data_IF_726986139592
#
_entry.id   IF_726986139592
#
_cell.length_a   1.000
_cell.length_b   1.000
_cell.length_c   1.000
_cell.angle_alpha   90.00
_cell.angle_beta   90.00
_cell.angle_gamma   90.00
#
_symmetry.space_group_name_H-M   'P 1'
#
loop_
_entity.id
_entity.type
_entity.pdbx_description
1 polymer ?
#
# COMPACT_ATOMS: atom_id res chain seq x y z
N UNK A 1 -4.37 12.36 -25.08
CA UNK A 1 -3.52 10.93 -25.02
C UNK A 1 -3.50 9.99 -25.22
N UNK A 2 -2.91 9.15 -26.51
CA UNK A 2 -3.29 8.22 -26.92
C UNK A 2 -2.11 7.12 -26.29
N UNK A 3 -2.20 5.90 -25.53
CA UNK A 3 -1.73 5.05 -25.07
C UNK A 3 -2.13 3.27 -25.75
N UNK A 4 -1.35 2.89 -25.68
CA UNK A 4 -1.51 1.09 -25.97
C UNK A 4 -2.25 0.33 -25.75
N UNK A 5 -3.43 -0.37 -26.59
CA UNK A 5 -4.46 -1.29 -26.22
C UNK A 5 -3.31 -2.54 -26.62
N UNK A 6 -3.75 -3.34 -25.78
CA UNK A 6 -3.09 -4.87 -25.80
C UNK A 6 -4.35 -5.99 -25.67
N UNK A 7 -4.16 -7.11 -26.32
CA UNK A 7 -5.41 -8.02 -26.02
C UNK A 7 -4.28 -9.13 -25.26
N UNK A 8 -4.62 -9.70 -24.33
CA UNK A 8 -3.97 -11.25 -24.08
C UNK A 8 -3.85 -12.09 -25.30
N UNK A 9 -5.19 -12.26 -26.11
CA UNK A 9 -5.66 -13.27 -26.90
C UNK A 9 -5.02 -13.19 -28.10
N UNK A 10 -5.11 -12.05 -28.05
CA UNK A 10 -4.52 -11.72 -29.77
C UNK A 10 -3.12 -10.17 -29.80
N UNK A 11 -2.00 -10.49 -30.91
CA UNK A 11 -1.07 -9.59 -30.78
C UNK A 11 -1.65 -8.21 -31.73
N UNK A 12 -2.75 -8.11 -31.60
CA UNK A 12 -3.17 -6.74 -32.17
C UNK A 12 -3.39 -5.47 -31.15
N UNK A 13 -2.53 -4.42 -31.35
CA UNK A 13 -2.03 -3.27 -30.46
C UNK A 13 -3.10 -2.10 -31.45
N UNK A 14 -4.03 -1.59 -30.84
CA UNK A 14 -4.82 -0.93 -31.20
C UNK A 14 -4.63 0.59 -29.80
N UNK A 15 -5.07 1.51 -29.95
CA UNK A 15 -4.79 2.98 -29.17
C UNK A 15 -6.29 3.25 -28.26
N UNK A 16 -6.16 3.26 -27.29
CA UNK A 16 -6.85 3.96 -26.43
C UNK A 16 -6.82 5.40 -26.34
N UNK A 17 -7.82 6.48 -25.94
CA UNK A 17 -7.59 7.90 -25.67
C UNK A 17 -8.15 7.66 -24.09
N UNK A 18 -7.07 8.71 -23.60
CA UNK A 18 -7.18 8.97 -22.12
C UNK A 18 -6.89 10.30 -22.07
N UNK A 19 -8.40 10.32 -21.05
CA UNK A 19 -8.41 12.41 -21.12
C UNK A 19 -7.41 12.86 -20.12
N UNK A 20 -6.74 13.98 -20.61
CA UNK A 20 -5.91 14.69 -20.55
C UNK A 20 -5.83 15.22 -19.14
N UNK A 21 -7.10 15.79 -18.51
CA UNK A 21 -7.41 16.32 -17.43
C UNK A 21 -7.11 15.37 -15.99
N UNK A 22 -6.90 14.04 -16.02
CA UNK A 22 -6.56 13.48 -15.22
C UNK A 22 -4.99 12.45 -15.66
N UNK A 23 -4.75 12.30 -16.33
CA UNK A 23 -3.53 11.22 -17.32
C UNK A 23 -2.45 12.00 -17.70
N UNK A 24 -2.90 13.72 -18.00
CA UNK A 24 -1.73 14.49 -18.70
C UNK A 24 -1.04 15.72 -17.71
N UNK A 25 -1.56 14.92 -16.62
CA UNK A 25 -0.97 16.10 -15.29
C UNK A 25 0.75 16.06 -15.28
N UNK A 26 1.76 17.24 -14.81
CA UNK A 26 2.46 17.24 -14.38
C UNK A 26 3.05 16.30 -13.05
N UNK A 27 3.73 14.94 -12.86
CA UNK A 27 3.58 14.48 -11.17
C UNK A 27 4.17 15.71 -10.61
N UNK A 28 3.98 15.91 -9.19
CA UNK A 28 4.24 16.25 -8.38
C UNK A 28 4.78 15.60 -7.07
N UNK A 29 5.83 15.15 -6.77
CA UNK A 29 6.37 14.21 -5.79
C UNK A 29 5.98 14.54 -4.04
N UNK A 30 5.73 15.86 -4.11
CA UNK A 30 5.68 16.24 -2.91
C UNK A 30 4.19 15.86 -2.53
N UNK A 31 3.06 15.59 -3.39
CA UNK A 31 1.65 15.54 -3.00
C UNK A 31 1.77 13.88 -2.92
N UNK A 32 2.82 12.96 -4.07
CA UNK A 32 2.49 11.64 -4.19
C UNK A 32 3.35 11.37 -2.60
N UNK A 33 4.38 11.76 -1.87
CA UNK A 33 5.17 11.71 -0.75
C UNK A 33 3.81 11.44 0.25
N UNK A 34 3.28 12.75 0.26
CA UNK A 34 1.98 13.20 1.36
C UNK A 34 0.92 11.60 1.61
N UNK A 35 0.47 11.27 0.27
CA UNK A 35 -0.37 10.52 -0.24
C UNK A 35 0.22 9.00 0.44
N UNK A 36 1.48 8.45 0.05
CA UNK A 36 1.78 7.39 0.59
C UNK A 36 2.12 7.49 1.85
N UNK A 37 2.71 8.65 2.32
CA UNK A 37 2.92 8.57 3.73
C UNK A 37 1.42 8.07 4.64
N UNK A 38 0.87 8.98 4.20
CA UNK A 38 -1.29 9.03 4.88
C UNK A 38 -1.15 7.23 5.00
N UNK A 39 -0.75 6.72 3.57
CA UNK A 39 -1.62 5.41 3.41
C UNK A 39 -0.70 4.02 4.58
N UNK A 40 1.02 4.34 4.88
CA UNK A 40 1.48 3.55 5.65
C UNK A 40 1.47 4.14 6.53
N UNK A 41 1.21 5.27 6.78
CA UNK A 41 0.74 5.04 8.56
C UNK A 41 -0.64 4.87 9.10
N UNK A 42 -1.35 4.59 8.14
CA UNK A 42 -2.76 4.34 8.15
C UNK A 42 -2.59 2.68 8.21
N UNK A 43 -1.71 1.42 7.71
CA UNK A 43 -1.39 0.30 7.89
C UNK A 43 -0.91 0.07 9.39
N UNK A 44 -0.17 0.65 9.95
CA UNK A 44 0.78 0.51 11.10
C UNK A 44 -0.31 0.41 12.30
N UNK A 45 -0.37 -0.34 12.76
CA UNK A 45 -1.29 -1.13 14.01
C UNK A 45 -1.34 -0.49 15.24
N UNK A 46 -0.07 0.16 16.08
CA UNK A 46 0.52 0.91 17.15
C UNK A 46 0.13 -0.14 18.09
N UNK A 47 0.14 -1.15 18.03
CA UNK A 47 -0.39 -2.32 19.54
C UNK A 47 1.09 -2.11 20.30
N UNK A 48 2.61 -2.09 20.14
CA UNK A 48 3.29 -2.26 20.96
C UNK A 48 3.47 -1.74 22.15
N UNK A 49 3.87 -1.94 23.47
CA UNK A 49 3.61 -1.67 24.67
C UNK A 49 4.76 -1.66 25.38
N UNK A 50 4.98 -1.53 26.24
CA UNK A 50 5.79 -2.16 27.59
C UNK A 50 5.44 -1.52 28.38
N UNK A 51 5.56 -2.41 30.12
CA UNK A 51 5.20 -2.66 31.14
C UNK A 51 5.71 -0.85 31.83
N UNK A 52 5.00 -0.32 32.62
CA UNK A 52 5.04 0.58 33.23
C UNK A 52 5.79 0.24 34.81
N UNK A 53 6.12 0.84 35.52
CA UNK A 53 6.44 0.79 36.99
C UNK A 53 4.86 0.31 38.00
N UNK A 54 3.79 0.94 37.54
CA UNK A 54 2.97 0.07 37.72
C UNK A 54 2.25 -1.03 37.77
N UNK A 55 2.54 -1.09 36.18
CA UNK A 55 1.72 -2.39 35.80
C UNK A 55 2.08 -3.80 35.98
N UNK A 56 3.81 -3.42 36.51
CA UNK A 56 4.73 -4.49 36.75
C UNK A 56 4.39 -5.38 38.11
N UNK A 57 3.91 -6.39 37.88
CA UNK A 57 3.38 -7.44 39.33
C UNK A 57 4.84 -7.81 40.51
N UNK A 58 4.70 -7.53 41.57
CA UNK A 58 4.96 -7.48 42.67
C UNK A 58 5.24 -6.51 43.56
N UNK A 59 5.84 -6.98 44.48
CA UNK A 59 5.82 -5.82 46.23
C UNK A 59 6.07 -4.11 45.61
N UNK A 60 4.92 -3.26 46.31
CA UNK A 60 5.04 -2.14 46.10
C UNK A 60 5.56 -1.83 47.47
N UNK A 61 5.88 -2.69 48.53
CA UNK A 61 6.61 -2.26 49.51
C UNK A 61 8.04 -1.34 49.39
N UNK A 62 8.19 -0.66 50.28
CA UNK A 62 9.39 0.36 50.41
C UNK A 62 10.83 -0.68 50.53
N UNK A 63 11.68 -0.98 49.85
CA UNK A 63 12.77 -1.97 49.78
C UNK A 63 13.27 -1.63 51.37
N UNK A 64 14.13 -0.64 51.77
CA UNK A 64 15.09 -0.26 53.03
C UNK A 64 14.19 0.92 53.72
N UNK A 65 14.96 1.01 55.02
CA UNK A 65 14.16 2.72 55.60
C UNK A 65 15.06 3.70 54.88
N UNK A 66 14.48 4.83 55.56
CA UNK A 66 14.40 5.90 54.62
C UNK A 66 16.11 6.64 54.96
N UNK A 67 16.46 6.31 55.85
CA UNK A 67 17.86 7.14 57.00
C UNK A 67 18.34 5.48 57.22
N UNK A 68 19.51 5.77 57.74
CA UNK A 68 20.17 4.38 59.00
C UNK A 68 20.85 3.17 57.87
N UNK A 69 20.51 2.95 56.76
CA UNK A 69 20.74 1.56 56.11
C UNK A 69 22.24 1.87 55.14
N UNK A 70 22.93 3.17 55.00
CA UNK A 70 23.93 3.13 55.09
C UNK A 70 23.90 3.49 53.09
N UNK A 71 23.00 2.27 52.58
CA UNK A 71 22.57 2.12 51.17
C UNK A 71 22.18 3.75 50.09
N UNK A 72 21.52 3.52 49.25
CA UNK A 72 21.21 4.40 48.75
C UNK A 72 19.61 4.01 48.27
N UNK A 73 18.85 5.55 48.47
CA UNK A 73 17.38 5.14 48.91
C UNK A 73 16.46 5.21 47.75
N UNK A 74 15.98 4.17 47.97
CA UNK A 74 15.09 3.64 47.43
C UNK A 74 13.69 3.16 47.27
N UNK A 75 12.61 3.05 46.86
CA UNK A 75 11.35 2.96 46.92
C UNK A 75 11.28 1.32 46.63
N UNK A 76 10.74 1.07 45.49
CA UNK A 76 10.18 -0.19 45.60
C UNK A 76 11.09 -1.12 44.45
N UNK A 77 10.80 -2.32 44.46
CA UNK A 77 11.71 -3.27 43.55
C UNK A 77 11.39 -3.22 41.88
N UNK A 78 10.16 -2.30 41.67
CA UNK A 78 9.68 -1.94 40.10
C UNK A 78 9.81 -1.28 39.99
N UNK A 79 10.89 0.22 40.25
CA UNK A 79 11.24 1.27 39.80
C UNK A 79 12.55 0.56 38.38
N UNK A 80 12.90 1.81 37.59
CA UNK A 80 13.26 1.20 36.37
C UNK A 80 15.11 1.14 36.57
N UNK A 81 15.35 1.44 37.93
CA UNK A 81 16.63 0.85 38.52
C UNK A 81 17.36 -0.26 38.29
N UNK A 82 16.06 -1.20 38.62
CA UNK A 82 16.43 -2.87 39.04
C UNK A 82 16.09 -3.45 37.83
N UNK A 83 16.97 -4.48 37.55
CA UNK A 83 16.73 -5.51 36.39
C UNK A 83 15.01 -6.20 36.99
N UNK A 84 14.31 -6.06 36.05
CA UNK A 84 12.41 -6.57 36.10
C UNK A 84 12.06 -5.74 36.85
N UNK A 85 12.23 -4.16 36.71
CA UNK A 85 11.68 -2.97 37.07
C UNK A 85 11.10 -2.46 35.86
N UNK A 86 10.22 -1.74 35.46
CA UNK A 86 9.27 -0.97 34.54
C UNK A 86 10.02 -0.35 33.64
N UNK A 87 10.00 0.07 32.44
CA UNK A 87 10.52 1.06 31.59
C UNK A 87 10.01 2.33 31.32
N UNK A 88 10.61 3.51 31.74
CA UNK A 88 10.28 4.51 31.69
C UNK A 88 10.24 4.95 30.21
N UNK A 89 9.36 6.06 29.97
CA UNK A 89 9.41 6.28 28.82
C UNK A 89 9.10 5.56 27.35
N UNK A 90 8.68 3.96 27.55
CA UNK A 90 8.83 3.28 26.63
C UNK A 90 7.39 3.35 25.73
N UNK A 91 7.48 2.72 24.14
CA UNK A 91 6.19 2.73 23.88
C UNK A 91 4.91 2.18 24.27
N UNK A 92 4.08 3.16 23.69
CA UNK A 92 2.31 3.18 24.45
C UNK A 92 1.65 2.87 22.63
N UNK A 93 0.65 1.68 23.26
CA UNK A 93 -0.53 1.56 22.16
C UNK A 93 -0.63 3.00 21.65
N UNK A 94 -0.65 3.26 20.40
CA UNK A 94 -0.89 5.13 19.96
C UNK A 94 -1.71 4.26 18.64
N UNK A 95 -2.59 5.28 18.09
CA UNK A 95 -3.32 5.55 16.45
C UNK A 95 -1.90 6.54 16.00
N UNK A 96 -1.15 5.92 14.41
CA UNK A 96 -0.37 6.63 13.63
C UNK A 96 -1.14 7.69 12.66
N UNK A 97 -2.29 6.68 12.54
CA UNK A 97 -3.00 7.64 11.40
C UNK A 97 -2.72 8.62 11.19
N UNK A 98 -2.91 9.58 10.29
CA UNK A 98 -2.73 10.89 9.55
C UNK A 98 -3.73 11.47 8.86
N UNK A 99 -4.58 12.99 9.10
CA UNK A 99 -5.47 13.16 8.32
C UNK A 99 -5.21 14.03 6.98
N UNK A 100 -5.51 13.75 5.60
CA UNK A 100 -5.27 14.00 4.79
C UNK A 100 -6.68 14.70 3.79
N UNK A 101 -6.51 15.92 3.08
CA UNK A 101 -8.28 16.65 2.40
C UNK A 101 -8.63 15.60 1.42
N UNK A 102 -9.60 15.04 0.78
CA UNK A 102 -10.04 14.27 0.29
C UNK A 102 -9.26 14.74 -1.00
N UNK A 103 -9.77 15.85 -1.25
CA UNK A 103 -8.99 16.69 -2.97
C UNK A 103 -7.81 16.62 -2.96
N UNK A 104 -7.11 16.55 -1.84
CA UNK A 104 -5.61 16.13 -2.08
C UNK A 104 -4.84 14.87 -2.35
N UNK A 105 -5.74 13.74 -1.65
CA UNK A 105 -5.63 12.43 -2.27
C UNK A 105 -6.56 12.06 -3.47
N UNK A 106 -7.29 12.98 -4.16
CA UNK A 106 -7.73 12.66 -5.25
C UNK A 106 -6.50 13.13 -6.54
N UNK A 107 -6.27 14.57 -6.29
CA UNK A 107 -4.95 14.99 -6.99
C UNK A 107 -4.23 13.93 -6.88
N UNK A 108 -3.52 13.46 -6.05
CA UNK A 108 -2.51 12.58 -5.46
C UNK A 108 -2.35 11.21 -6.23
N UNK A 109 -3.47 10.62 -6.66
CA UNK A 109 -4.52 9.60 -7.49
C UNK A 109 -4.22 9.82 -9.27
N UNK A 110 -4.76 11.09 -9.27
CA UNK A 110 -4.36 11.69 -10.70
C UNK A 110 -3.07 11.96 -11.54
N UNK A 111 -2.25 12.49 -10.31
CA UNK A 111 -0.41 12.36 -10.46
C UNK A 111 0.08 11.35 -10.20
N UNK A 112 -0.34 9.99 -9.83
CA UNK A 112 0.10 9.01 -9.45
C UNK A 112 0.11 8.51 -11.04
N UNK A 113 -1.16 8.28 -11.81
CA UNK A 113 -1.73 8.08 -13.06
C UNK A 113 -0.72 8.72 -13.92
N UNK A 114 -0.93 9.77 -14.14
CA UNK A 114 -0.09 10.92 -15.04
C UNK A 114 1.45 10.35 -15.03
N UNK A 115 1.96 9.85 -13.87
CA UNK A 115 3.28 9.43 -13.92
C UNK A 115 3.85 8.31 -14.48
N UNK A 116 2.90 7.27 -14.26
CA UNK A 116 2.68 5.97 -14.63
C UNK A 116 2.41 6.38 -16.81
N UNK A 117 1.70 7.24 -16.90
CA UNK A 117 1.65 7.67 -18.30
C UNK A 117 3.34 8.09 -19.07
N UNK A 118 3.51 9.23 -18.25
CA UNK A 118 4.73 9.98 -18.82
C UNK A 118 5.73 9.34 -18.55
N UNK A 119 5.80 8.13 -18.10
CA UNK A 119 7.30 7.11 -17.91
C UNK A 119 6.92 5.60 -19.08
N UNK A 120 5.89 6.07 -19.59
CA UNK A 120 5.54 4.60 -20.93
C UNK A 120 5.05 3.62 -20.05
N UNK A 121 5.20 3.17 -18.58
CA UNK A 121 4.72 2.69 -17.93
C UNK A 121 3.23 1.98 -17.82
N UNK A 122 2.08 2.63 -18.01
CA UNK A 122 1.25 2.50 -18.14
C UNK A 122 0.62 1.76 -19.16
N UNK A 123 -0.34 0.44 -18.74
CA UNK A 123 -0.89 -0.24 -20.60
C UNK A 123 -2.11 -0.34 -20.76
N UNK A 124 -3.10 -0.48 -21.38
CA UNK A 124 -4.71 -0.39 -21.59
C UNK A 124 -5.17 -2.52 -21.86
N UNK A 125 -5.41 -3.25 -21.18
CA UNK A 125 -5.74 -4.09 -21.47
C UNK A 125 -7.60 -4.03 -21.66
N UNK A 126 -7.94 -4.36 -23.36
CA UNK A 126 -9.12 -5.25 -23.42
C UNK A 126 -10.17 -5.62 -22.87
N UNK A 127 -9.35 -7.09 -22.38
CA UNK A 127 -9.79 -7.81 -20.99
C UNK A 127 -9.09 -8.61 -20.56
N UNK A 128 -9.37 -8.95 -18.96
CA UNK A 128 -8.69 -9.78 -18.50
C UNK A 128 -8.93 -10.81 -17.92
N UNK A 129 -9.45 -11.89 -19.05
CA UNK A 129 -10.25 -13.20 -18.88
C UNK A 129 -8.75 -14.46 -19.46
N UNK A 130 -8.95 -15.49 -18.97
CA UNK A 130 -8.20 -17.11 -19.28
C UNK A 130 -9.40 -18.17 -19.41
N UNK A 131 -8.87 -18.56 -20.65
CA UNK A 131 -9.73 -20.03 -20.93
C UNK A 131 -9.70 -21.06 -19.94
N UNK A 132 -8.17 -21.01 -19.05
CA UNK A 132 -7.77 -22.08 -17.91
C UNK A 132 -7.43 -21.08 -17.15
N UNK A 133 -7.50 -21.74 -16.00
CA UNK A 133 -6.56 -21.12 -14.48
C UNK A 133 -5.22 -21.48 -14.22
N UNK A 134 -4.64 -21.95 -15.82
CA UNK A 134 -3.11 -22.32 -15.53
C UNK A 134 -2.04 -21.17 -16.05
N UNK A 135 -0.96 -21.29 -14.71
CA UNK A 135 -0.31 -20.08 -14.45
C UNK A 135 0.87 -20.27 -15.09
N UNK A 136 1.22 -21.15 -16.23
CA UNK A 136 2.27 -21.04 -16.93
C UNK A 136 1.44 -20.46 -18.41
N UNK A 137 0.35 -20.96 -18.78
CA UNK A 137 0.02 -19.96 -20.38
C UNK A 137 -0.08 -18.18 -19.56
N UNK A 138 -0.52 -17.97 -18.39
CA UNK A 138 -0.42 -16.54 -18.28
C UNK A 138 1.47 -15.89 -17.93
N UNK A 139 2.49 -16.96 -17.28
CA UNK A 139 3.32 -16.44 -17.35
C UNK A 139 3.93 -16.12 -18.90
N UNK A 140 4.02 -16.90 -20.10
CA UNK A 140 4.59 -16.80 -21.05
C UNK A 140 4.15 -15.66 -21.67
N UNK A 141 2.71 -15.03 -20.96
CA UNK A 141 2.40 -14.05 -22.12
C UNK A 141 2.89 -12.87 -21.31
N UNK A 142 2.99 -12.89 -20.20
CA UNK A 142 3.36 -11.70 -19.56
C UNK A 142 4.70 -11.45 -19.28
N UNK A 143 5.84 -12.51 -19.36
CA UNK A 143 6.92 -12.26 -20.52
C UNK A 143 6.88 -11.77 -21.30
N UNK A 144 6.09 -12.12 -22.50
CA UNK A 144 6.16 -11.26 -24.04
C UNK A 144 5.88 -9.99 -23.79
N UNK A 145 5.18 -9.65 -23.03
CA UNK A 145 4.73 -8.43 -22.83
C UNK A 145 5.48 -7.27 -21.95
N UNK A 146 6.81 -7.86 -21.28
CA UNK A 146 7.51 -7.40 -20.33
C UNK A 146 6.71 -6.64 -19.53
N UNK A 147 5.34 -7.53 -18.60
CA UNK A 147 4.73 -7.39 -17.35
C UNK A 147 5.39 -8.03 -16.31
N UNK A 148 6.44 -8.61 -15.85
CA UNK A 148 6.84 -9.21 -14.75
C UNK A 148 6.37 -8.50 -13.63
N UNK A 149 6.64 -7.30 -13.10
CA UNK A 149 6.85 -6.19 -12.31
C UNK A 149 5.64 -5.70 -12.33
N UNK A 150 3.91 -5.75 -12.48
CA UNK A 150 3.02 -5.25 -12.64
C UNK A 150 1.51 -5.32 -11.80
N UNK A 151 1.19 -4.07 -11.91
CA UNK A 151 -0.52 -4.13 -10.95
C UNK A 151 -1.37 -3.86 -12.02
N UNK A 152 -2.48 -5.17 -11.84
CA UNK A 152 -3.50 -5.31 -12.66
C UNK A 152 -4.50 -4.94 -11.97
N UNK A 153 -5.47 -3.69 -12.58
CA UNK A 153 -6.85 -3.54 -12.24
C UNK A 153 -7.55 -3.85 -12.80
N UNK A 154 -8.63 -4.32 -12.59
CA UNK A 154 -9.99 -4.29 -12.86
C UNK A 154 -11.52 -4.47 -12.43
N UNK A 155 -12.51 -4.60 -12.99
CA UNK A 155 -13.52 -4.62 -12.18
C UNK A 155 -13.74 -5.20 -10.97
N UNK A 156 -14.51 -4.89 -9.97
CA UNK A 156 -15.05 -6.08 -8.70
C UNK A 156 -15.15 -7.47 -8.94
N UNK A 157 -15.37 -7.88 -10.20
CA UNK A 157 -15.82 -9.43 -10.70
C UNK A 157 -15.03 -9.42 -11.76
N UNK A 158 -13.94 -10.21 -11.27
CA UNK A 158 -12.99 -10.88 -11.70
C UNK A 158 -12.97 -11.89 -12.53
N UNK A 159 -12.80 -12.60 -13.48
CA UNK A 159 -12.22 -13.63 -14.08
C UNK A 159 -11.60 -14.32 -13.11
N UNK A 160 -12.30 -15.69 -12.44
CA UNK A 160 -12.15 -16.73 -11.16
C UNK A 160 -10.52 -17.34 -12.13
N UNK A 161 -10.59 -17.56 -13.42
CA UNK A 161 -9.15 -18.94 -13.81
C UNK A 161 -8.01 -17.30 -14.21
N UNK A 162 -8.41 -16.31 -14.08
CA UNK A 162 -7.00 -15.07 -14.61
C UNK A 162 -6.79 -14.61 -13.14
N UNK A 163 -7.60 -14.29 -12.24
CA UNK A 163 -7.16 -14.40 -10.40
C UNK A 163 -6.66 -15.55 -9.59
N UNK A 164 -6.76 -16.89 -10.26
CA UNK A 164 -6.36 -18.28 -9.87
C UNK A 164 -4.81 -17.82 -10.73
N UNK A 165 -4.73 -17.56 -11.33
CA UNK A 165 -3.34 -17.75 -12.43
C UNK A 165 -2.39 -16.10 -11.69
N UNK A 166 -3.22 -15.48 -11.84
CA UNK A 166 -2.11 -14.16 -11.23
C UNK A 166 -1.69 -14.21 -9.85
N UNK A 167 -2.41 -15.21 -9.32
CA UNK A 167 -2.30 -14.93 -7.16
C UNK A 167 -0.77 -15.59 -7.01
N UNK A 168 -0.03 -16.51 -7.80
CA UNK A 168 1.11 -17.49 -7.41
C UNK A 168 1.86 -16.67 -8.45
N UNK A 169 1.91 -15.90 -9.40
CA UNK A 169 2.88 -14.98 -9.92
C UNK A 169 3.47 -14.49 -8.99
N UNK A 170 5.04 -14.33 -8.72
CA UNK A 170 5.52 -13.55 -8.06
C UNK A 170 5.46 -11.84 -8.74
N UNK A 171 5.81 -10.46 -8.06
CA UNK A 171 5.81 -9.34 -8.63
C UNK A 171 4.07 -9.07 -9.31
N UNK A 172 3.15 -10.04 -9.48
CA UNK A 172 2.13 -9.54 -10.06
C UNK A 172 0.64 -9.25 -9.01
N UNK A 173 0.08 -8.42 -9.20
CA UNK A 173 -0.98 -7.67 -8.19
C UNK A 173 -2.01 -7.71 -8.81
N UNK A 174 -3.32 -8.29 -8.76
CA UNK A 174 -4.55 -7.88 -9.08
C UNK A 174 -5.39 -6.74 -8.07
N UNK A 175 -5.93 -6.02 -8.21
CA UNK A 175 -6.56 -5.14 -7.17
C UNK A 175 -7.68 -4.84 -8.01
N UNK A 176 -8.62 -4.68 -7.11
CA UNK A 176 -10.34 -4.04 -7.95
C UNK A 176 -10.40 -2.20 -7.71
N UNK A 177 -10.91 -1.86 -8.83
CA UNK A 177 -11.20 -0.28 -9.21
C UNK A 177 -11.22 0.44 -7.96
N UNK A 178 -12.41 -0.10 -7.39
CA UNK A 178 -12.42 0.71 -6.08
C UNK A 178 -11.24 0.84 -4.87
N UNK A 179 -10.59 -0.41 -5.20
CA UNK A 179 -9.30 -0.54 -4.19
C UNK A 179 -7.84 0.52 -4.84
N UNK A 180 -8.05 1.05 -5.67
CA UNK A 180 -7.34 1.82 -6.55
C UNK A 180 -6.28 2.81 -5.53
N UNK A 181 -5.04 2.88 -5.19
CA UNK A 181 -3.95 3.40 -4.29
C UNK A 181 -2.81 4.15 -4.54
N UNK A 182 -2.39 4.68 -4.45
CA UNK A 182 -0.84 5.34 -5.15
C UNK A 182 -0.15 4.56 -4.75
N UNK A 183 0.14 3.95 -3.35
CA UNK A 183 0.92 3.38 -2.76
C UNK A 183 1.40 2.38 -3.60
N UNK A 184 0.26 1.20 -3.56
CA UNK A 184 0.59 0.06 -4.44
C UNK A 184 0.99 0.30 -6.22
N UNK A 185 0.07 1.59 -7.01
CA UNK A 185 1.02 1.98 -8.33
C UNK A 185 1.99 2.33 -8.29
N UNK A 186 2.88 3.02 -7.23
CA UNK A 186 4.07 3.68 -7.36
C UNK A 186 5.31 2.19 -6.85
N UNK A 187 4.58 1.23 -6.47
CA UNK A 187 5.26 -0.13 -5.53
C UNK A 187 5.64 -0.58 -7.00
N UNK A 188 4.83 -1.27 -7.97
CA UNK A 188 5.03 -1.64 -9.20
C UNK A 188 5.49 -0.96 -10.37
N UNK A 189 6.43 -1.47 -11.10
CA UNK A 189 6.53 -0.83 -12.24
C UNK A 189 5.98 -0.32 -13.35
N UNK A 190 4.90 -1.42 -13.91
CA UNK A 190 3.94 -1.61 -14.84
C UNK A 190 2.42 -1.36 -14.16
N UNK A 191 1.79 -0.65 -14.57
CA UNK A 191 0.18 -0.55 -14.35
C UNK A 191 -0.42 -1.09 -15.19
N UNK A 192 -1.39 -1.77 -15.09
CA UNK A 192 -2.31 -2.16 -16.59
C UNK A 192 -3.55 -2.40 -16.03
N UNK A 193 -4.35 -1.67 -16.87
CA UNK A 193 -6.11 -1.31 -16.57
C UNK A 193 -6.75 -1.93 -17.66
N UNK A 194 -7.82 -2.24 -17.19
CA UNK A 194 -8.78 -2.82 -18.32
C UNK A 194 -9.50 -1.48 -19.10
N UNK A 195 -9.89 -1.93 -20.29
CA UNK A 195 -10.42 -1.07 -21.15
C UNK A 195 -11.87 -0.24 -20.16
N UNK A 196 -12.52 -1.27 -19.72
CA UNK A 196 -13.92 -0.56 -18.60
C UNK A 196 -13.34 -0.02 -17.40
N UNK A 197 -12.55 -0.88 -16.44
CA UNK A 197 -11.51 0.60 -15.80
C UNK A 197 -10.76 1.92 -15.84
N UNK A 198 -11.04 1.69 -17.36
CA UNK A 198 -10.36 3.54 -17.23
C UNK A 198 -11.79 4.10 -17.37
N UNK A 199 -12.74 3.79 -18.08
CA UNK A 199 -14.01 4.19 -18.18
C UNK A 199 -14.56 4.29 -16.68
N UNK A 200 -14.67 3.50 -15.57
CA UNK A 200 -14.89 3.95 -14.16
C UNK A 200 -13.85 4.81 -13.45
N UNK A 201 -12.90 5.05 -14.10
CA UNK A 201 -11.65 5.38 -13.53
C UNK A 201 -11.64 7.17 -13.97
N UNK A 202 -12.77 7.28 -15.25
CA UNK A 202 -12.33 8.57 -15.73
C UNK A 202 -13.90 9.48 -14.98
N UNK A 203 -15.06 8.27 -14.73
CA UNK A 203 -15.83 8.70 -13.97
C UNK A 203 -15.76 9.29 -12.51
N UNK A 204 -15.08 8.92 -11.55
CA UNK A 204 -14.98 9.10 -10.42
C UNK A 204 -13.68 9.94 -10.17
N UNK A 205 -12.95 10.51 -11.39
CA UNK A 205 -11.62 12.00 -11.15
C UNK A 205 -12.10 12.28 -12.32
N UNK A 206 -13.25 12.20 -12.43
CA UNK A 206 -13.66 14.10 -12.90
C UNK A 206 -14.34 14.83 -11.83
#
# INVERSE_FOLDING_TARGET
>A
MKVNLVSLSSNKKSSQELNDSIYGLDPRGDILHRVVTLQLSKRRSGTHKVEERGEIKGSTKKIMAQKGSGGARHSTRKVNLFRGGGVAFGPKPRDYSTKLPKKIRTLGLKHALSAKVKNDELIVLDEAKLSSPKTKELASKIKELNLENALFIDLKEFDKNFELAIKNIKGLELINIEGINVYDILRKEKLVLTKRSVEILNERLQ
#
